data_IF_149480930197
#
_entry.id   IF_149480930197
#
_cell.length_a   1.000
_cell.length_b   1.000
_cell.length_c   1.000
_cell.angle_alpha   90.00
_cell.angle_beta   90.00
_cell.angle_gamma   90.00
#
_symmetry.space_group_name_H-M   'P 1'
#
loop_
_entity.id
_entity.type
_entity.pdbx_description
1 polymer ?
#
# COMPACT_ATOMS: atom_id res chain seq x y z
N UNK A 1 2.32 -18.75 5.55
CA UNK A 1 2.51 -18.00 4.01
C UNK A 1 3.06 -16.62 4.15
N UNK A 2 4.71 -16.41 4.05
CA UNK A 2 4.87 -14.78 4.74
C UNK A 2 4.42 -13.94 3.01
N UNK A 3 4.02 -13.01 3.97
CA UNK A 3 3.75 -11.56 2.94
C UNK A 3 4.46 -10.88 2.34
N UNK A 4 4.98 -10.07 1.04
CA UNK A 4 5.59 -8.87 1.01
C UNK A 4 5.09 -8.11 1.02
N UNK A 5 5.20 -6.82 1.78
CA UNK A 5 4.04 -5.53 1.59
C UNK A 5 5.29 -4.47 0.98
N UNK A 6 4.67 -3.70 0.35
CA UNK A 6 5.30 -2.53 -0.75
C UNK A 6 4.61 -1.34 -0.63
N UNK A 7 4.76 -0.59 -0.74
CA UNK A 7 3.80 0.86 -0.45
C UNK A 7 4.24 2.16 0.43
N UNK A 8 3.81 3.09 0.61
CA UNK A 8 3.88 4.37 0.87
C UNK A 8 3.68 4.05 2.75
N UNK A 9 3.15 5.74 3.24
CA UNK A 9 2.96 5.88 4.58
C UNK A 9 1.41 4.69 5.13
N UNK A 10 0.87 4.22 4.02
CA UNK A 10 -0.39 3.99 4.63
C UNK A 10 0.27 2.14 5.26
N UNK A 11 1.17 1.85 5.26
CA UNK A 11 1.97 0.76 5.02
C UNK A 11 3.48 0.50 5.64
N UNK A 12 3.77 1.80 5.47
CA UNK A 12 5.01 1.63 6.16
C UNK A 12 5.22 1.44 8.11
N UNK A 13 5.67 0.09 8.66
CA UNK A 13 5.85 0.16 9.89
C UNK A 13 7.09 1.09 10.43
N UNK A 14 7.40 1.81 9.94
CA UNK A 14 8.72 2.32 10.52
C UNK A 14 10.37 2.60 9.59
N UNK A 15 10.23 1.74 8.51
CA UNK A 15 11.54 1.82 7.69
C UNK A 15 12.00 3.29 7.75
N UNK A 16 11.11 4.48 7.28
CA UNK A 16 11.70 5.55 7.34
C UNK A 16 12.73 6.16 8.37
N UNK A 17 12.37 5.42 9.37
CA UNK A 17 13.14 5.61 11.24
C UNK A 17 14.35 5.28 10.94
N UNK A 18 15.43 4.35 9.54
CA UNK A 18 16.56 4.35 9.69
C UNK A 18 17.03 4.89 8.35
N UNK A 19 16.10 5.81 7.53
CA UNK A 19 17.05 6.12 6.55
C UNK A 19 16.81 7.93 7.03
N UNK A 20 17.97 8.63 5.95
CA UNK A 20 17.89 10.43 6.20
C UNK A 20 16.81 11.14 5.36
N UNK A 21 15.26 11.05 5.92
CA UNK A 21 14.43 11.49 5.28
C UNK A 21 13.92 13.25 5.81
N UNK A 22 13.63 13.62 5.66
CA UNK A 22 12.11 14.61 6.68
C UNK A 22 11.54 13.49 7.69
N UNK A 23 11.51 14.68 8.74
CA UNK A 23 10.35 14.19 9.70
C UNK A 23 9.70 14.69 9.74
N UNK A 24 8.76 15.21 8.47
CA UNK A 24 7.14 15.08 8.26
C UNK A 24 7.01 13.71 7.93
N UNK A 25 8.53 13.15 7.14
CA UNK A 25 8.27 11.41 6.33
C UNK A 25 8.52 10.00 7.45
N UNK A 26 8.38 10.62 8.84
CA UNK A 26 8.73 9.85 10.05
C UNK A 26 7.83 9.93 11.02
N UNK A 27 7.18 8.87 11.21
CA UNK A 27 5.86 8.90 12.46
C UNK A 27 6.47 8.42 13.90
N UNK A 28 7.54 8.55 14.00
CA UNK A 28 8.51 8.44 15.35
C UNK A 28 8.77 9.15 16.27
N UNK A 29 7.48 10.08 16.70
CA UNK A 29 7.00 11.30 17.62
C UNK A 29 5.59 10.98 18.13
N UNK A 30 5.93 11.51 19.39
CA UNK A 30 4.14 11.77 19.99
C UNK A 30 3.47 12.76 18.66
N UNK A 31 2.47 12.41 18.69
CA UNK A 31 1.03 11.09 18.96
C UNK A 31 0.87 10.41 18.45
N UNK A 32 1.67 10.05 17.40
CA UNK A 32 1.68 8.47 17.08
C UNK A 32 1.96 7.61 17.37
N UNK A 33 1.34 6.64 17.29
CA UNK A 33 1.15 5.14 18.15
C UNK A 33 0.53 5.15 19.76
N UNK A 34 -0.10 5.99 20.40
CA UNK A 34 -0.59 6.62 21.35
C UNK A 34 -1.58 5.16 21.95
N UNK A 35 -2.42 4.97 20.69
CA UNK A 35 -3.53 4.28 21.32
C UNK A 35 -3.25 2.50 21.40
N UNK A 36 -2.69 1.90 20.72
CA UNK A 36 -1.94 0.69 20.49
C UNK A 36 -0.72 0.24 21.16
N UNK A 37 0.54 0.77 20.36
CA UNK A 37 1.67 0.54 20.73
C UNK A 37 2.23 1.12 22.34
N UNK A 38 1.33 2.39 22.24
CA UNK A 38 1.92 2.90 23.29
C UNK A 38 3.32 3.74 23.49
N UNK A 39 3.93 3.87 22.08
CA UNK A 39 4.93 4.54 22.09
C UNK A 39 5.10 4.97 19.95
N UNK A 40 5.78 5.73 19.55
CA UNK A 40 5.39 5.89 18.11
C UNK A 40 6.47 4.59 17.49
N UNK A 41 6.15 4.28 16.44
CA UNK A 41 6.68 2.92 16.03
C UNK A 41 7.00 3.84 14.14
N UNK A 42 6.69 4.27 14.38
CA UNK A 42 7.25 4.71 12.18
C UNK A 42 5.64 4.72 11.68
N UNK A 43 4.52 4.17 12.24
CA UNK A 43 2.99 3.90 11.77
C UNK A 43 2.61 5.42 12.07
N UNK A 44 2.33 5.92 10.78
CA UNK A 44 1.03 6.63 10.68
C UNK A 44 0.08 6.51 11.17
N UNK A 45 -0.28 6.39 12.69
CA UNK A 45 -1.54 6.16 12.55
C UNK A 45 -1.46 6.27 14.49
N UNK A 46 -2.39 6.63 15.14
CA UNK A 46 -2.73 6.51 16.60
C UNK A 46 -2.51 4.98 17.23
N UNK A 47 -2.07 4.06 15.99
CA UNK A 47 -1.89 2.80 16.51
C UNK A 47 -1.77 2.06 15.30
N UNK A 48 -2.53 1.09 14.66
CA UNK A 48 -1.82 -0.14 13.43
C UNK A 48 -2.00 0.49 12.79
N UNK A 49 -1.75 -0.31 11.22
CA UNK A 49 -1.89 0.16 10.12
C UNK A 49 -3.05 -1.00 9.23
N UNK A 50 -3.39 -0.84 7.85
CA UNK A 50 -4.05 -1.88 7.50
C UNK A 50 -3.14 -3.26 7.67
N UNK A 51 -1.77 -3.25 6.91
CA UNK A 51 -0.56 -4.86 6.92
C UNK A 51 -0.56 -5.43 8.23
N UNK A 52 -0.98 -4.90 9.15
CA UNK A 52 -1.08 -5.32 10.67
C UNK A 52 -2.28 -5.77 11.19
N UNK A 53 -3.79 -5.67 10.61
CA UNK A 53 -4.87 -6.13 11.19
C UNK A 53 -4.82 -7.26 10.10
N UNK A 54 -4.19 -7.72 8.74
CA UNK A 54 -3.72 -8.02 7.77
C UNK A 54 -3.13 -9.75 8.70
N UNK A 55 -2.06 -9.08 9.29
CA UNK A 55 -1.12 -10.03 10.15
C UNK A 55 -1.66 -10.62 11.33
N UNK A 56 -2.61 -10.08 11.91
CA UNK A 56 -3.49 -10.47 13.11
C UNK A 56 -4.52 -11.20 12.56
N UNK A 57 -5.10 -11.32 11.29
CA UNK A 57 -6.01 -12.28 10.90
C UNK A 57 -5.42 -13.50 9.99
N UNK A 58 -4.26 -13.74 9.56
CA UNK A 58 -3.40 -14.50 9.26
C UNK A 58 -2.66 -15.06 10.45
N UNK A 59 -2.99 -14.63 11.72
CA UNK A 59 -1.94 -15.20 12.50
C UNK A 59 -0.14 -15.29 12.48
N UNK A 60 0.01 -14.12 11.89
CA UNK A 60 1.18 -14.02 12.27
C UNK A 60 1.62 -13.05 12.64
N UNK A 61 3.54 -12.69 13.04
CA UNK A 61 3.70 -11.67 13.68
C UNK A 61 3.46 -10.44 12.94
N UNK A 62 3.37 -9.31 13.90
CA UNK A 62 3.32 -8.21 13.17
C UNK A 62 4.92 -7.59 12.21
N UNK A 63 4.62 -6.81 10.95
CA UNK A 63 5.93 -6.76 10.29
C UNK A 63 6.79 -5.88 10.87
N UNK A 64 8.15 -6.11 11.05
CA UNK A 64 9.10 -5.28 11.30
C UNK A 64 9.33 -3.96 10.12
N UNK A 65 10.07 -3.04 10.04
CA UNK A 65 10.24 -2.58 9.44
C UNK A 65 11.55 -3.42 8.90
N UNK A 66 11.93 -3.70 7.23
CA UNK A 66 12.93 -4.39 6.62
C UNK A 66 14.04 -4.02 6.69
N UNK A 67 14.03 -2.49 7.14
CA UNK A 67 15.71 -1.92 7.40
C UNK A 67 15.99 -1.78 9.18
N UNK A 68 15.15 -2.49 10.29
CA UNK A 68 15.40 -3.08 11.36
C UNK A 68 16.61 -3.35 11.74
N UNK A 69 17.31 -2.90 12.73
CA UNK A 69 18.93 -3.94 12.77
C UNK A 69 18.63 -5.35 13.23
N UNK A 70 18.88 -6.53 12.93
CA UNK A 70 19.06 -7.35 13.50
C UNK A 70 17.82 -8.40 12.22
N UNK A 71 17.57 -7.85 11.23
CA UNK A 71 15.84 -8.49 10.81
C UNK A 71 17.19 -8.88 9.83
N UNK A 72 17.06 -10.43 9.91
CA UNK A 72 17.43 -11.26 9.07
C UNK A 72 16.38 -12.30 8.96
N UNK A 73 15.74 -12.85 9.93
CA UNK A 73 14.47 -13.49 8.88
C UNK A 73 13.29 -13.52 8.55
N UNK A 74 13.21 -13.87 7.04
CA UNK A 74 12.11 -13.37 6.41
C UNK A 74 10.96 -14.71 6.28
N UNK A 75 11.22 -15.59 6.78
CA UNK A 75 10.54 -16.62 6.78
C UNK A 75 8.95 -16.50 7.46
N UNK A 76 8.40 -15.41 7.56
CA UNK A 76 7.02 -14.66 8.19
C UNK A 76 6.86 -13.27 7.28
N UNK A 77 7.87 -13.25 6.32
CA UNK A 77 7.70 -11.85 5.52
C UNK A 77 8.73 -11.07 5.58
N UNK A 78 7.97 -9.85 4.90
CA UNK A 78 8.95 -8.65 4.90
C UNK A 78 8.12 -7.09 4.85
N UNK A 79 7.87 -6.47 4.94
CA UNK A 79 7.24 -5.23 4.60
C UNK A 79 8.49 -3.90 4.40
N UNK A 80 8.34 -3.66 3.27
CA UNK A 80 9.76 -2.89 2.26
C UNK A 80 9.14 -1.11 2.35
N UNK A 81 7.53 -1.03 2.55
CA UNK A 81 7.10 0.10 2.48
C UNK A 81 7.26 1.76 3.18
N UNK A 82 7.56 2.81 2.82
CA UNK A 82 8.38 3.62 2.96
C UNK A 82 7.15 5.22 3.01
N UNK A 83 7.41 6.06 3.60
CA UNK A 83 6.27 6.98 3.56
C UNK A 83 6.77 7.93 2.58
N UNK A 84 5.98 8.34 1.81
CA UNK A 84 6.52 9.24 0.72
C UNK A 84 6.51 8.52 -0.39
N UNK A 85 7.12 7.45 -0.56
CA UNK A 85 6.68 6.70 -1.49
C UNK A 85 5.93 6.62 -2.94
N UNK A 86 6.93 7.15 -3.46
CA UNK A 86 5.98 6.76 -5.45
C UNK A 86 6.18 5.72 -5.99
N UNK A 87 5.47 5.74 -7.12
CA UNK A 87 5.81 4.84 -8.21
C UNK A 87 7.06 5.55 -9.05
N UNK A 88 6.90 6.40 -8.96
CA UNK A 88 8.05 7.50 -10.10
C UNK A 88 9.12 7.77 -9.07
N UNK A 89 10.11 6.90 -9.32
CA UNK A 89 11.36 7.19 -8.01
C UNK A 89 11.55 8.66 -7.97
N UNK A 90 11.61 9.22 -9.02
CA UNK A 90 12.04 10.93 -9.19
C UNK A 90 11.35 11.78 -8.29
N UNK A 91 10.18 11.70 -7.88
CA UNK A 91 9.28 12.09 -7.70
C UNK A 91 9.73 13.15 -5.89
N UNK A 92 10.50 12.19 -5.17
CA UNK A 92 11.07 11.91 -3.52
C UNK A 92 12.77 10.93 -3.39
N UNK A 93 13.91 11.84 -3.75
CA UNK A 93 15.21 10.43 -3.39
C UNK A 93 15.28 10.30 -2.04
N UNK A 94 13.92 10.94 -1.14
CA UNK A 94 15.20 10.87 0.16
C UNK A 94 14.50 9.87 0.61
N UNK A 95 13.74 8.99 -0.01
CA UNK A 95 12.03 7.79 0.60
C UNK A 95 12.61 6.68 -0.28
N UNK A 96 11.86 5.41 0.09
CA UNK A 96 12.36 4.27 -0.68
C UNK A 96 11.19 4.25 -1.78
N UNK A 97 11.55 4.88 -2.63
CA UNK A 97 10.64 4.61 -3.91
C UNK A 97 10.01 2.80 -4.56
N UNK A 98 9.29 2.98 -4.63
CA UNK A 98 8.90 1.94 -5.30
C UNK A 98 9.70 0.43 -6.09
N UNK A 99 10.85 1.08 -6.18
CA UNK A 99 11.55 0.69 -7.64
C UNK A 99 12.80 0.48 -6.38
N UNK A 100 13.03 0.99 -5.24
CA UNK A 100 14.21 0.70 -4.33
C UNK A 100 13.64 -0.63 -3.36
N UNK A 101 12.20 -0.48 -3.09
CA UNK A 101 11.31 -1.62 -2.41
C UNK A 101 11.77 -2.58 -2.92
N UNK A 102 11.63 -2.96 -4.36
CA UNK A 102 11.82 -3.88 -5.24
C UNK A 102 13.27 -4.79 -5.27
N UNK A 103 14.16 -3.79 -5.05
CA UNK A 103 15.48 -4.04 -5.14
C UNK A 103 15.83 -4.43 -3.20
N UNK A 104 15.15 -3.97 -2.20
CA UNK A 104 15.08 -4.60 -1.06
C UNK A 104 14.85 -6.12 -1.10
N UNK A 105 13.42 -6.32 -1.74
CA UNK A 105 12.72 -7.64 -2.24
C UNK A 105 13.83 -8.70 -2.56
N UNK A 106 14.36 -8.42 -3.99
CA UNK A 106 15.47 -8.99 -4.55
C UNK A 106 16.45 -9.33 -3.21
N UNK A 107 16.88 -8.44 -2.88
CA UNK A 107 17.35 -9.11 -1.53
C UNK A 107 17.24 -10.44 -0.49
N UNK A 108 16.37 -10.10 -0.24
CA UNK A 108 15.76 -10.89 0.49
C UNK A 108 15.15 -12.25 -0.29
N UNK A 109 14.50 -12.15 -1.48
CA UNK A 109 15.05 -13.30 -2.25
C UNK A 109 16.01 -14.57 -2.29
N UNK A 110 17.31 -13.55 -2.49
CA UNK A 110 18.68 -13.74 -2.61
C UNK A 110 18.65 -14.70 -1.38
N UNK A 111 18.64 -13.88 -0.19
CA UNK A 111 18.83 -14.17 1.24
C UNK A 111 18.24 -16.08 1.10
N UNK A 112 16.73 -15.66 1.23
CA UNK A 112 16.00 -17.26 1.51
C UNK A 112 16.37 -18.19 0.48
N UNK A 113 16.82 -18.27 -0.97
CA UNK A 113 17.28 -19.36 -1.31
C UNK A 113 18.86 -19.42 -0.69
N UNK A 114 19.52 -18.36 -0.43
CA UNK A 114 20.94 -19.00 0.21
C UNK A 114 20.58 -19.83 1.54
N UNK A 115 19.61 -19.38 2.66
CA UNK A 115 19.09 -19.93 4.01
C UNK A 115 18.58 -21.74 3.61
N UNK A 116 17.64 -21.48 1.94
CA UNK A 116 17.08 -23.05 2.07
C UNK A 116 16.80 -23.45 0.97
N UNK A 117 17.94 -23.20 0.48
CA UNK A 117 17.98 -23.50 -1.34
C UNK A 117 17.03 -23.30 -2.18
N UNK A 118 16.99 -22.95 -3.33
CA UNK A 118 16.17 -22.67 -4.57
C UNK A 118 14.88 -23.18 -4.78
N UNK A 119 14.36 -24.62 -4.17
CA UNK A 119 13.24 -25.43 -4.27
C UNK A 119 12.01 -25.15 -3.19
N UNK A 120 13.21 -24.87 -1.92
CA UNK A 120 11.91 -24.32 -0.79
C UNK A 120 11.50 -22.65 -0.89
N UNK A 121 12.91 -21.75 -1.52
CA UNK A 121 12.67 -20.30 -1.30
C UNK A 121 11.57 -20.42 -2.51
N UNK A 122 11.66 -20.96 -3.77
CA UNK A 122 10.64 -21.18 -4.52
C UNK A 122 9.30 -21.03 -4.45
N UNK A 123 9.13 -22.24 -3.28
CA UNK A 123 7.50 -22.58 -2.79
C UNK A 123 7.32 -21.51 -1.81
N UNK A 124 8.00 -21.03 -0.87
CA UNK A 124 8.08 -19.75 0.26
C UNK A 124 7.27 -18.51 -0.89
N UNK A 125 8.12 -18.26 -2.30
CA UNK A 125 7.82 -16.86 -2.87
C UNK A 125 6.74 -17.53 -4.00
N UNK A 126 6.26 -18.61 -4.16
CA UNK A 126 4.98 -19.01 -4.83
C UNK A 126 3.53 -18.56 -4.08
N UNK A 127 3.48 -19.15 -3.12
CA UNK A 127 2.67 -19.08 -1.66
C UNK A 127 2.73 -17.65 -1.20
N UNK A 128 3.59 -17.33 -0.93
CA UNK A 128 3.26 -15.37 -0.41
C UNK A 128 2.61 -14.67 -1.20
N UNK A 129 1.55 -13.89 -0.29
CA UNK A 129 1.09 -12.93 -0.62
C UNK A 129 1.52 -11.48 -0.71
N UNK A 130 2.09 -11.38 -2.32
CA UNK A 130 2.38 -9.58 -2.40
C UNK A 130 1.34 -8.49 -2.38
N UNK A 131 1.52 -7.85 -0.98
CA UNK A 131 0.23 -6.73 -0.71
C UNK A 131 1.20 -5.41 -0.82
N UNK A 132 0.18 -4.77 -1.81
CA UNK A 132 0.43 -2.69 -2.20
C UNK A 132 -0.23 -2.37 -1.76
N UNK A 133 0.25 -1.28 -1.89
CA UNK A 133 -0.66 0.16 -1.46
C UNK A 133 0.35 1.58 -2.10
N UNK A 134 0.21 1.64 -3.04
CA UNK A 134 0.98 2.73 -4.15
C UNK A 134 0.04 3.53 -5.03
N UNK A 135 0.70 4.76 -5.41
CA UNK A 135 0.08 6.21 -6.44
C UNK A 135 -0.53 7.26 -5.95
N UNK A 136 -0.84 6.98 -4.50
CA UNK A 136 -1.21 8.31 -3.52
C UNK A 136 -0.21 9.05 -3.80
N UNK A 137 0.93 9.34 -3.23
CA UNK A 137 1.93 9.99 -3.11
C UNK A 137 1.95 10.75 -4.80
N UNK A 138 2.02 10.23 -5.60
CA UNK A 138 2.33 10.39 -7.14
C UNK A 138 1.08 11.67 -7.41
N UNK A 139 0.38 11.81 -7.49
CA UNK A 139 -0.70 12.44 -7.54
C UNK A 139 -1.41 13.65 -6.52
N UNK A 140 -0.68 13.43 -6.02
CA UNK A 140 -0.23 14.59 -4.57
C UNK A 140 0.49 15.63 -5.22
N UNK A 141 1.73 14.71 -5.18
CA UNK A 141 3.10 15.76 -5.98
C UNK A 141 2.55 16.59 -7.56
N UNK A 142 1.88 15.77 -8.66
CA UNK A 142 1.77 16.20 -9.90
C UNK A 142 0.66 17.44 -9.69
N UNK A 143 -0.96 16.93 -8.39
CA UNK A 143 -1.65 18.35 -8.35
C UNK A 143 -0.75 19.75 -7.68
N UNK A 144 0.13 19.18 -7.42
CA UNK A 144 0.43 20.59 -6.87
C UNK A 144 1.75 21.17 -7.63
N UNK A 145 2.31 20.42 -8.39
CA UNK A 145 2.78 20.63 -10.01
C UNK A 145 2.70 21.51 -10.62
N UNK A 146 1.42 21.15 -11.28
CA UNK A 146 0.41 21.25 -11.74
C UNK A 146 -1.14 21.64 -11.89
N UNK A 147 -1.11 22.76 -11.16
CA UNK A 147 -2.61 22.68 -10.80
C UNK A 147 -3.80 23.06 -12.07
N UNK A 148 -3.36 23.36 -13.05
CA UNK A 148 -3.95 23.53 -14.50
C UNK A 148 -4.13 22.34 -15.22
N UNK A 149 -3.55 20.89 -14.58
CA UNK A 149 -3.93 20.17 -16.39
C UNK A 149 -4.71 19.64 -16.32
N UNK A 150 -4.46 19.91 -17.94
CA UNK A 150 -5.66 19.08 -19.09
C UNK A 150 -5.86 17.43 -18.53
N UNK A 151 -7.05 17.05 -18.69
CA UNK A 151 -7.76 15.76 -18.77
C UNK A 151 -6.50 14.85 -19.28
N UNK A 152 -5.94 15.33 -20.66
CA UNK A 152 -5.02 14.55 -21.29
C UNK A 152 -3.67 13.92 -20.57
N UNK A 153 -3.15 15.51 -20.30
CA UNK A 153 -1.89 15.45 -18.83
C UNK A 153 -2.34 14.55 -17.61
N UNK A 154 -3.41 14.70 -17.01
CA UNK A 154 -3.56 13.54 -16.15
C UNK A 154 -4.15 12.25 -16.51
N UNK A 155 -4.43 12.16 -17.57
CA UNK A 155 -4.36 10.40 -18.12
C UNK A 155 -3.49 10.04 -18.26
N UNK A 156 -2.22 10.83 -19.32
CA UNK A 156 -1.07 10.64 -19.42
C UNK A 156 -0.29 10.28 -18.38
N UNK A 157 -0.32 10.77 -17.02
CA UNK A 157 0.71 10.63 -16.00
C UNK A 157 0.24 9.16 -14.85
N UNK A 158 -1.17 9.35 -15.25
CA UNK A 158 -1.99 7.72 -14.05
C UNK A 158 -1.17 7.04 -15.35
N UNK A 159 -0.81 6.77 -16.69
CA UNK A 159 -0.58 5.72 -17.54
C UNK A 159 1.11 5.23 -16.92
N UNK A 160 2.01 6.69 -16.61
CA UNK A 160 3.03 6.58 -16.41
C UNK A 160 3.09 5.54 -14.91
N UNK A 161 2.16 5.99 -14.40
CA UNK A 161 2.45 5.78 -12.70
C UNK A 161 2.12 4.37 -12.59
N UNK A 162 0.66 3.91 -13.40
CA UNK A 162 0.64 2.41 -13.34
C UNK A 162 1.62 1.38 -13.91
N UNK A 163 2.27 2.13 -15.55
CA UNK A 163 3.31 1.40 -16.23
C UNK A 163 4.41 0.91 -14.99
N UNK A 164 4.47 2.12 -13.88
CA UNK A 164 5.77 1.65 -13.33
C UNK A 164 5.65 0.48 -12.57
N UNK A 165 4.37 0.46 -11.61
CA UNK A 165 3.91 -0.13 -11.15
C UNK A 165 3.69 -2.02 -11.36
N UNK A 166 3.56 -1.56 -12.93
CA UNK A 166 3.31 -2.99 -13.73
C UNK A 166 4.37 -3.35 -13.47
N UNK A 167 5.37 -2.82 -14.22
CA UNK A 167 7.42 -3.36 -14.01
C UNK A 167 7.24 -3.98 -12.68
N UNK A 168 7.32 -3.03 -11.77
CA UNK A 168 7.39 -4.06 -10.50
C UNK A 168 6.97 -5.61 -9.99
N UNK A 169 6.15 -5.08 -10.71
CA UNK A 169 4.87 -6.53 -10.30
C UNK A 169 5.45 -7.73 -10.79
N UNK A 170 5.01 -7.62 -12.67
CA UNK A 170 6.14 -8.27 -13.35
C UNK A 170 7.74 -8.92 -12.73
N UNK A 171 8.49 -8.25 -12.65
CA UNK A 171 9.32 -8.41 -11.73
C UNK A 171 9.33 -9.39 -10.73
N UNK A 172 8.47 -9.09 -9.80
CA UNK A 172 7.90 -10.05 -8.23
C UNK A 172 7.48 -11.13 -8.81
N UNK A 173 7.05 -11.56 -10.19
CA UNK A 173 6.02 -12.38 -10.94
C UNK A 173 7.75 -13.41 -11.33
N UNK A 174 8.66 -12.55 -11.73
CA UNK A 174 9.37 -13.55 -12.49
C UNK A 174 10.33 -13.98 -11.56
N UNK A 175 10.34 -13.50 -10.11
CA UNK A 175 10.90 -13.87 -9.08
C UNK A 175 10.10 -15.50 -8.26
N UNK A 176 8.97 -15.43 -8.55
CA UNK A 176 8.34 -16.51 -8.64
C UNK A 176 6.83 -15.95 -7.79
N UNK A 177 6.76 -15.11 -7.15
CA UNK A 177 5.16 -14.64 -7.01
C UNK A 177 4.34 -14.86 -8.08
N UNK A 178 3.26 -15.09 -6.95
CA UNK A 178 1.71 -15.30 -7.97
C UNK A 178 0.48 -15.33 -7.22
N UNK A 179 0.34 -14.58 -6.10
CA UNK A 179 -1.08 -13.75 -5.20
C UNK A 179 -0.71 -12.37 -4.35
N UNK A 180 -1.38 -11.53 -5.87
CA UNK A 180 -0.79 -10.34 -5.29
C UNK A 180 -2.38 -9.58 -4.63
N UNK A 181 -2.41 -8.64 -4.40
CA UNK A 181 -3.25 -8.31 -3.61
C UNK A 181 -2.86 -7.23 -3.34
N UNK A 182 -3.63 -5.91 -4.23
CA UNK A 182 -3.61 -4.06 -4.32
C UNK A 182 -5.08 -3.84 -3.31
N UNK A 183 -4.18 -2.72 -3.03
CA UNK A 183 -5.54 -1.80 -2.40
C UNK A 183 -5.27 -0.36 -3.55
N UNK A 184 -6.68 -0.53 -3.64
CA UNK A 184 -6.23 0.89 -4.54
C UNK A 184 -6.30 2.14 -3.96
N UNK A 185 -6.25 3.25 -4.55
CA UNK A 185 -5.90 4.55 -4.32
C UNK A 185 -6.87 4.88 -3.49
N UNK A 186 -6.75 6.07 -2.15
CA UNK A 186 -7.70 6.56 -1.45
C UNK A 186 -8.63 7.56 -2.08
N UNK A 187 -9.85 8.10 -1.44
CA UNK A 187 -10.07 9.43 -2.13
C UNK A 187 -9.76 10.58 -1.95
N UNK A 188 -8.42 10.68 -2.81
CA UNK A 188 -6.92 11.39 -2.10
C UNK A 188 -7.99 13.72 -2.01
N UNK A 189 -9.04 13.57 -2.79
CA UNK A 189 -9.42 14.99 -2.86
C UNK A 189 -10.03 14.94 -1.97
N UNK A 190 -10.61 14.24 -1.18
CA UNK A 190 -11.60 14.18 -0.32
C UNK A 190 -10.92 14.25 1.37
N UNK A 191 -9.75 13.93 1.56
CA UNK A 191 -8.95 13.83 2.83
C UNK A 191 -8.84 15.43 3.67
N UNK A 192 -9.27 15.85 4.76
CA UNK A 192 -8.54 16.71 5.47
C UNK A 192 -7.28 17.64 5.05
N UNK A 193 -6.77 16.85 4.64
CA UNK A 193 -5.38 17.75 4.24
C UNK A 193 -6.14 18.22 2.83
N UNK A 194 -6.35 17.58 1.70
CA UNK A 194 -7.29 18.15 0.60
C UNK A 194 -8.15 19.44 0.66
N UNK A 195 -8.87 18.99 1.56
CA UNK A 195 -10.02 19.81 2.14
C UNK A 195 -9.44 21.49 2.68
N UNK A 196 -8.17 21.52 3.65
CA UNK A 196 -7.68 22.32 4.08
C UNK A 196 -6.62 22.99 2.91
N UNK A 197 -5.60 22.37 2.44
CA UNK A 197 -4.97 22.92 1.23
C UNK A 197 -5.76 23.90 0.01
N UNK A 198 -6.97 23.67 -0.27
CA UNK A 198 -7.64 24.32 -1.36
C UNK A 198 -9.29 24.98 -0.44
N UNK A 199 -9.58 24.66 0.58
CA UNK A 199 -9.94 25.83 1.51
C UNK A 199 -11.38 25.46 1.31
N UNK A 200 -11.56 23.87 1.16
CA UNK A 200 -12.81 23.47 0.65
C UNK A 200 -14.38 23.33 1.90
N UNK A 201 -15.08 22.89 1.32
CA UNK A 201 -16.56 23.02 2.75
C UNK A 201 -16.40 21.57 3.03
N UNK A 202 -16.95 20.78 4.17
CA UNK A 202 -17.28 19.39 4.54
C UNK A 202 -17.89 18.82 3.71
N UNK A 203 -18.55 18.84 2.57
CA UNK A 203 -18.73 17.85 1.53
C UNK A 203 -18.12 18.21 0.65
N UNK A 204 -17.35 19.19 0.25
CA UNK A 204 -16.17 19.06 -0.89
C UNK A 204 -15.39 17.91 -0.92
N UNK A 205 -14.98 17.63 -2.28
CA UNK A 205 -13.62 17.09 -2.49
C UNK A 205 -13.08 17.55 -3.45
N UNK A 206 -11.38 18.15 -3.43
CA UNK A 206 -10.76 18.22 -4.63
C UNK A 206 -11.11 17.46 -5.40
N UNK A 207 -11.86 18.15 -7.04
CA UNK A 207 -12.02 17.35 -8.12
C UNK A 207 -10.99 16.97 -8.70
N UNK A 208 -9.55 17.29 -8.91
CA UNK A 208 -8.50 17.31 -9.72
C UNK A 208 -7.75 15.76 -9.29
N UNK A 209 -7.31 16.50 -7.94
CA UNK A 209 -6.87 14.71 -6.92
C UNK A 209 -7.72 13.73 -6.85
N UNK A 210 -9.27 14.07 -7.05
CA UNK A 210 -10.46 12.64 -7.08
C UNK A 210 -10.24 12.32 -8.42
N UNK A 211 -9.92 12.55 -9.35
CA UNK A 211 -10.54 12.52 -10.84
C UNK A 211 -9.11 11.55 -11.06
N UNK A 212 -8.06 11.95 -10.77
CA UNK A 212 -6.73 11.06 -10.60
C UNK A 212 -6.85 9.97 -9.96
N UNK A 213 -7.31 9.81 -8.85
CA UNK A 213 -7.17 8.46 -7.96
C UNK A 213 -8.29 7.57 -8.45
N UNK A 214 -9.26 8.30 -9.09
CA UNK A 214 -10.63 7.31 -9.95
C UNK A 214 -10.03 6.81 -10.97
N UNK A 215 -9.06 7.73 -11.71
CA UNK A 215 -8.49 7.08 -13.42
C UNK A 215 -7.36 5.99 -12.50
N UNK A 216 -6.72 6.22 -12.00
CA UNK A 216 -5.69 5.10 -11.82
C UNK A 216 -6.27 3.68 -11.18
N UNK A 217 -7.50 3.90 -10.23
CA UNK A 217 -8.15 2.79 -9.90
C UNK A 217 -8.81 1.88 -10.93
N UNK A 218 -9.58 2.69 -11.63
CA UNK A 218 -9.75 1.83 -13.15
C UNK A 218 -8.28 1.22 -14.12
N UNK A 219 -7.33 2.07 -14.14
CA UNK A 219 -6.56 1.17 -15.11
C UNK A 219 -5.79 0.39 -14.12
N UNK A 220 -5.72 0.49 -12.72
CA UNK A 220 -5.02 -0.95 -11.82
C UNK A 220 -6.10 -2.07 -12.23
N UNK A 221 -7.30 -1.81 -12.46
CA UNK A 221 -8.21 -2.95 -12.92
C UNK A 221 -8.02 -3.51 -13.80
N UNK A 222 -8.11 -2.63 -15.05
CA UNK A 222 -7.45 -3.23 -16.63
C UNK A 222 -6.69 -4.11 -16.50
N UNK A 223 -5.04 -3.52 -15.84
CA UNK A 223 -3.86 -3.70 -16.33
C UNK A 223 -3.78 -5.42 -15.05
N UNK A 224 -4.67 -5.66 -14.15
CA UNK A 224 -4.52 -6.46 -13.58
C UNK A 224 -5.16 -7.76 -13.95
N UNK A 225 -6.41 -7.27 -14.87
CA UNK A 225 -7.12 -8.59 -15.70
C UNK A 225 -6.06 -8.71 -16.80
N UNK A 226 -5.24 -7.99 -17.11
CA UNK A 226 -4.76 -8.54 -18.36
C UNK A 226 -3.43 -9.08 -18.26
N UNK A 227 -2.75 -8.85 -16.57
CA UNK A 227 -1.92 -9.81 -15.93
C UNK A 227 -2.15 -11.33 -16.22
N UNK A 228 -3.92 -11.28 -15.46
CA UNK A 228 -3.94 -12.85 -15.09
C UNK A 228 -4.20 -13.67 -16.32
N UNK A 229 -4.54 -12.76 -17.92
CA UNK A 229 -4.72 -13.65 -19.17
C UNK A 229 -2.79 -13.64 -19.47
N UNK A 230 -2.08 -12.49 -19.10
CA UNK A 230 -0.74 -12.95 -20.02
C UNK A 230 0.38 -13.98 -18.64
N UNK A 231 0.22 -14.12 -18.07
CA UNK A 231 0.93 -14.03 -16.67
C UNK A 231 0.23 -15.80 -16.09
N UNK A 232 0.42 -16.88 -16.69
CA UNK A 232 -0.24 -18.20 -16.06
C UNK A 232 0.48 -18.54 -14.53
N UNK A 233 -0.75 -18.48 -13.74
CA UNK A 233 -0.95 -18.57 -12.08
C UNK A 233 -0.81 -17.39 -12.00
N UNK A 234 -0.68 -16.10 -12.14
CA UNK A 234 -0.91 -14.68 -11.60
C UNK A 234 -2.42 -14.84 -10.75
N UNK A 235 -2.23 -14.63 -9.63
CA UNK A 235 -3.59 -14.23 -8.97
C UNK A 235 -3.54 -13.27 -8.20
N UNK A 236 -4.87 -12.43 -8.43
CA UNK A 236 -5.17 -11.00 -8.18
C UNK A 236 -6.40 -10.88 -7.17
N UNK A 237 -6.14 -9.90 -6.10
CA UNK A 237 -7.66 -9.61 -5.35
C UNK A 237 -7.11 -7.76 -5.57
N UNK A 238 -8.40 -7.13 -5.48
CA UNK A 238 -8.27 -5.31 -5.36
C UNK A 238 -9.16 -5.09 -4.25
N UNK A 239 -8.78 -4.66 -3.11
CA UNK A 239 -9.80 -3.80 -2.03
C UNK A 239 -9.85 -2.45 -2.91
N UNK A 240 -11.18 -2.37 -2.97
CA UNK A 240 -11.65 -0.78 -3.00
C UNK A 240 -11.58 -0.42 -2.11
N UNK A 241 -10.39 0.44 -1.64
CA UNK A 241 -10.46 0.82 -0.50
C UNK A 241 -11.12 2.71 -1.02
N UNK A 242 -11.06 3.24 -2.48
CA UNK A 242 -11.62 4.48 -2.63
C UNK A 242 -13.09 4.47 -2.28
N UNK A 243 -13.68 3.87 -2.54
CA UNK A 243 -15.44 3.74 -2.30
C UNK A 243 -15.80 3.09 -0.91
N UNK A 244 -15.14 2.22 -0.06
CA UNK A 244 -15.22 1.63 1.22
C UNK A 244 -14.90 2.96 2.37
N UNK A 245 -13.48 3.69 1.83
CA UNK A 245 -13.38 4.91 2.67
C UNK A 245 -13.95 5.82 2.32
N UNK A 246 -14.48 6.46 1.20
CA UNK A 246 -15.71 7.46 1.01
C UNK A 246 -17.04 6.80 1.73
N UNK A 247 -17.82 5.77 1.97
CA UNK A 247 -18.75 5.44 2.58
C UNK A 247 -18.59 5.77 3.98
N UNK A 248 -17.11 5.28 4.62
CA UNK A 248 -16.92 5.14 6.15
C UNK A 248 -17.10 7.09 6.70
N UNK A 249 -16.38 7.49 5.30
CA UNK A 249 -16.19 9.45 5.71
C UNK A 249 -17.94 9.79 5.54
N UNK A 250 -18.47 9.58 4.43
CA UNK A 250 -19.91 10.17 4.46
C UNK A 250 -21.10 9.38 5.16
N UNK A 251 -20.65 8.51 5.68
CA UNK A 251 -22.05 8.08 6.99
C UNK A 251 -21.16 7.64 8.38
N UNK A 252 -20.27 8.36 8.76
CA UNK A 252 -19.36 8.00 10.06
C UNK A 252 -20.02 7.55 11.27
N UNK A 253 -21.24 7.99 11.13
CA UNK A 253 -22.56 7.66 12.83
C UNK A 253 -22.60 5.86 12.20
N UNK A 254 -22.78 5.27 11.27
CA UNK A 254 -22.82 3.77 10.59
C UNK A 254 -22.05 3.37 11.56
N UNK A 255 -20.66 3.78 11.10
CA UNK A 255 -19.38 3.17 11.60
C UNK A 255 -19.19 2.99 12.86
N UNK A 256 -19.62 3.88 13.46
CA UNK A 256 -18.95 3.96 14.87
C UNK A 256 -18.02 5.67 15.03
N UNK A 257 -18.30 6.08 14.05
CA UNK A 257 -17.51 7.35 14.28
C UNK A 257 -18.13 8.63 14.37
N UNK A 258 -17.97 10.08 14.66
CA UNK A 258 -18.57 11.14 15.40
C UNK A 258 -17.87 12.31 14.44
N UNK A 259 -16.77 11.94 13.54
CA UNK A 259 -15.82 12.67 12.83
C UNK A 259 -15.29 11.98 11.86
N UNK A 260 -15.57 12.64 10.16
CA UNK A 260 -14.80 12.07 9.42
C UNK A 260 -13.81 13.09 8.45
N UNK A 261 -14.51 14.46 8.77
CA UNK A 261 -13.84 15.78 8.23
C UNK A 261 -12.48 16.26 8.42
N UNK A 262 -12.52 16.39 9.81
CA UNK A 262 -11.67 17.14 10.52
C UNK A 262 -10.80 15.99 11.65
N UNK A 263 -9.40 15.87 11.38
CA UNK A 263 -8.57 14.87 11.80
C UNK A 263 -8.37 14.59 13.52
N UNK A 264 -7.98 14.07 13.93
CA UNK A 264 -7.86 13.78 15.48
C UNK A 264 -6.77 14.79 15.76
N UNK A 265 -5.65 14.69 14.79
CA UNK A 265 -4.31 15.46 15.32
C UNK A 265 -3.97 16.63 14.04
N UNK A 266 -3.65 17.29 14.43
CA UNK A 266 -3.54 18.75 13.83
C UNK A 266 -3.41 20.00 13.91
N UNK A 267 -2.94 20.63 12.98
CA UNK A 267 -3.00 22.17 13.32
C UNK A 267 -4.22 23.04 11.39
N UNK A 268 -4.78 24.04 11.93
CA UNK A 268 -5.43 24.48 10.47
C UNK A 268 -7.26 24.14 11.00
N UNK A 269 -8.23 24.65 9.72
CA UNK A 269 -9.32 24.61 9.89
C UNK A 269 -9.61 22.89 9.65
N UNK A 270 -8.70 21.98 9.33
CA UNK A 270 -9.22 20.69 9.57
C UNK A 270 -8.53 19.61 10.26
N UNK A 271 -7.29 20.18 11.24
CA UNK A 271 -6.07 19.62 11.77
C UNK A 271 -5.62 19.08 11.18
N UNK A 272 -5.18 19.55 9.43
CA UNK A 272 -4.80 18.32 8.76
C UNK A 272 -3.61 19.09 8.67
N UNK A 273 -2.37 19.72 9.39
CA UNK A 273 -0.89 19.93 9.30
C UNK A 273 -0.58 20.18 10.65
N UNK A 274 0.79 19.67 10.40
CA UNK A 274 1.68 19.46 11.51
C UNK A 274 1.38 18.47 13.24
N UNK A 275 0.49 17.67 12.93
CA UNK A 275 0.85 16.49 13.65
C UNK A 275 1.66 16.09 14.63
N UNK A 276 1.88 16.44 15.93
CA UNK A 276 2.84 16.37 16.39
C UNK A 276 4.01 17.27 16.22
N UNK A 277 3.95 17.76 15.55
CA UNK A 277 5.31 19.08 14.78
C UNK A 277 4.54 20.71 15.34
N UNK A 278 5.40 21.31 16.53
CA UNK A 278 4.82 22.59 16.66
C UNK A 278 3.57 23.10 17.46
N UNK A 279 3.06 23.81 17.08
CA UNK A 279 1.37 23.88 17.81
C UNK A 279 0.15 23.10 17.07
N UNK A 280 0.04 22.01 17.68
CA UNK A 280 -1.10 21.45 17.24
C UNK A 280 -2.36 20.80 18.33
N UNK A 281 -3.58 20.90 17.38
CA UNK A 281 -4.54 20.06 18.29
C UNK A 281 -4.70 18.49 18.46
N UNK A 282 -4.88 17.81 19.82
CA UNK A 282 -4.82 16.44 19.93
C UNK A 282 -6.44 15.94 20.36
N UNK A 283 -6.82 15.59 19.80
CA UNK A 283 -8.52 14.86 20.60
C UNK A 283 -8.21 14.13 21.35
N UNK A 284 -9.61 14.26 21.86
CA UNK A 284 -9.58 13.14 23.37
C UNK A 284 -9.65 11.96 23.13
N UNK A 285 -10.09 11.61 21.93
CA UNK A 285 -10.75 10.04 21.91
C UNK A 285 -10.53 9.86 20.59
N UNK A 286 -9.26 9.53 20.04
CA UNK A 286 -8.73 9.46 18.56
C UNK A 286 -9.97 7.72 18.20
N UNK A 287 -10.46 7.25 18.97
CA UNK A 287 -11.79 6.14 18.24
C UNK A 287 -13.26 6.87 17.35
N UNK A 288 -13.22 8.28 17.97
CA UNK A 288 -14.25 8.74 17.69
C UNK A 288 -14.43 9.70 16.01
N UNK A 289 -12.70 9.78 15.82
CA UNK A 289 -12.03 10.17 14.31
C UNK A 289 -11.70 9.13 13.12
N UNK A 290 -12.56 9.64 12.27
CA UNK A 290 -11.70 8.70 10.79
C UNK A 290 -10.24 8.85 10.64
N UNK A 291 -10.11 10.01 10.51
CA UNK A 291 -8.60 10.46 10.46
C UNK A 291 -7.63 10.95 11.87
N UNK A 292 -6.53 10.28 11.54
CA UNK A 292 -5.78 10.60 12.48
C UNK A 292 -4.95 12.41 12.76
N UNK A 293 -4.52 12.29 11.19
CA UNK A 293 -3.92 13.25 10.80
C UNK A 293 -4.17 13.85 9.44
N UNK A 294 -3.82 14.55 8.78
CA UNK A 294 -4.52 15.34 7.86
C UNK A 294 -4.63 14.25 6.36
N UNK A 295 -4.00 12.70 6.44
CA UNK A 295 -4.67 11.92 5.49
C UNK A 295 -4.35 10.63 5.91
N UNK A 296 -3.84 10.22 6.95
CA UNK A 296 -3.52 8.84 7.88
C UNK A 296 -5.18 8.81 8.68
N UNK A 297 -5.51 7.19 8.57
CA UNK A 297 -6.50 6.88 9.60
C UNK A 297 -5.88 6.79 11.25
N UNK A 298 -7.30 6.56 11.86
CA UNK A 298 -6.85 6.24 13.03
C UNK A 298 -6.95 4.53 12.95
N UNK A 299 -6.26 3.70 14.29
CA UNK A 299 -6.19 2.35 14.26
C UNK A 299 -7.88 2.05 14.18
N UNK A 300 -8.48 2.69 15.03
CA UNK A 300 -10.21 1.92 14.70
C UNK A 300 -10.64 2.04 13.13
N UNK A 301 -10.31 3.07 12.66
CA UNK A 301 -10.85 3.03 10.88
C UNK A 301 -10.12 2.02 9.92
N UNK A 302 -8.51 2.27 10.48
CA UNK A 302 -8.00 1.25 9.74
C UNK A 302 -8.36 -0.41 10.74
N UNK A 303 -9.08 -0.59 11.26
CA UNK A 303 -9.21 -1.29 12.24
C UNK A 303 -10.60 -2.46 11.06
N UNK A 304 -11.47 -1.32 10.76
CA UNK A 304 -12.55 -1.36 10.10
C UNK A 304 -12.22 -1.59 8.66
N UNK A 305 -11.63 -1.06 8.04
CA UNK A 305 -11.19 -0.88 6.62
C UNK A 305 -10.41 -2.78 6.14
N UNK A 306 -8.98 -2.54 6.74
CA UNK A 306 -8.68 -4.43 7.31
C UNK A 306 -9.43 -5.49 7.59
N UNK A 307 -10.44 -5.53 8.07
CA UNK A 307 -11.64 -6.46 8.02
C UNK A 307 -12.53 -6.68 7.10
N UNK A 308 -12.66 -5.40 6.26
CA UNK A 308 -13.69 -5.45 5.07
C UNK A 308 -12.55 -6.07 3.84
N UNK A 309 -11.19 -5.27 4.01
CA UNK A 309 -9.94 -6.41 3.40
C UNK A 309 -9.87 -7.63 3.32
N UNK A 310 -9.93 -8.30 5.06
CA UNK A 310 -9.55 -9.36 5.24
C UNK A 310 -11.13 -10.66 4.09
N UNK A 311 -12.18 -10.21 5.01
CA UNK A 311 -12.94 -11.07 4.64
C UNK A 311 -14.33 -10.10 3.54
N UNK A 312 -14.17 -9.14 3.32
CA UNK A 312 -15.13 -8.36 2.96
C UNK A 312 -15.89 -9.35 1.67
N UNK A 313 -17.06 -8.97 1.06
CA UNK A 313 -17.76 -9.53 -0.06
C UNK A 313 -17.09 -8.63 -1.52
N UNK A 314 -17.43 -9.60 -2.29
CA UNK A 314 -16.92 -8.75 -4.13
C UNK A 314 -17.30 -7.84 -4.40
N UNK A 315 -18.33 -6.75 -3.84
CA UNK A 315 -18.19 -5.48 -3.82
C UNK A 315 -17.41 -4.49 -2.89
N UNK A 316 -16.18 -5.54 -2.69
CA UNK A 316 -14.97 -4.67 -1.13
C UNK A 316 -14.31 -5.67 -1.64
N UNK A 317 -14.07 -6.01 -2.18
CA UNK A 317 -13.06 -7.01 -2.44
C UNK A 317 -13.28 -7.84 -3.35
N UNK A 318 -12.43 -7.76 -4.69
CA UNK A 318 -12.75 -8.77 -5.88
C UNK A 318 -11.41 -9.22 -6.36
N UNK A 319 -11.70 -10.43 -7.23
CA UNK A 319 -12.38 -11.52 -7.36
C UNK A 319 -13.08 -12.44 -5.84
N UNK A 320 -11.66 -12.29 -5.20
CA UNK A 320 -11.38 -13.37 -3.90
C UNK A 320 -11.05 -11.48 -2.88
N UNK A 321 -11.50 -12.44 -1.62
CA UNK A 321 -11.12 -11.57 -0.26
C UNK A 321 -9.75 -12.08 -0.08
N UNK A 322 -9.04 -10.98 0.67
CA UNK A 322 -7.87 -11.89 1.24
C UNK A 322 -7.32 -12.70 1.56
N UNK A 323 -8.50 -13.35 2.66
CA UNK A 323 -8.60 -14.37 3.42
C UNK A 323 -8.40 -15.84 2.00
N UNK A 324 -9.14 -15.62 1.15
CA UNK A 324 -9.57 -16.26 0.19
C UNK A 324 -8.23 -16.55 -1.03
N UNK A 325 -7.62 -15.68 -0.89
CA UNK A 325 -5.96 -14.87 -1.66
C UNK A 325 -4.95 -16.01 -0.48
N UNK A 326 -5.43 -16.16 0.60
CA UNK A 326 -3.81 -16.38 1.19
C UNK A 326 -4.20 -17.80 1.53
N UNK A 327 -5.93 -18.72 1.50
CA UNK A 327 -6.01 -19.98 1.68
C UNK A 327 -5.69 -20.89 -0.06
N UNK A 328 -5.75 -19.96 -1.18
CA UNK A 328 -5.46 -20.32 -2.31
C UNK A 328 -4.40 -21.36 -2.20
N UNK A 329 -4.67 -22.73 -2.59
CA UNK A 329 -3.64 -23.80 -3.19
C UNK A 329 -3.45 -23.72 -4.81
N UNK A 330 -2.24 -23.77 -5.36
CA UNK A 330 -1.77 -23.56 -6.34
C UNK A 330 -1.41 -24.65 -6.41
N UNK A 331 -2.22 -25.10 -7.95
CA UNK A 331 -1.95 -26.57 -8.67
C UNK A 331 -0.57 -26.38 -9.34
N UNK A 332 0.18 -27.96 -9.02
CA UNK A 332 1.62 -27.66 -9.94
C UNK A 332 1.23 -28.23 -11.56
N UNK A 333 0.35 -28.74 -11.98
CA UNK A 333 -0.17 -28.43 -13.09
C UNK A 333 0.54 -26.73 -14.05
N UNK A 334 0.28 -26.23 -13.42
CA UNK A 334 0.53 -24.68 -13.76
C UNK A 334 1.97 -24.20 -13.95
N UNK A 335 3.11 -25.02 -13.46
CA UNK A 335 4.51 -25.06 -12.97
C UNK A 335 4.82 -25.59 -14.78
N UNK A 336 4.23 -26.57 -15.26
CA UNK A 336 4.94 -27.67 -16.07
C UNK A 336 5.50 -26.61 -17.67
N UNK A 337 4.42 -25.52 -18.02
CA UNK A 337 4.48 -25.03 -19.12
C UNK A 337 5.36 -23.74 -19.24
N UNK A 338 6.38 -23.61 -18.50
CA UNK A 338 7.60 -22.75 -18.83
C UNK A 338 8.82 -23.57 -18.76
N UNK A 339 8.71 -24.70 -18.26
CA UNK A 339 9.72 -25.35 -18.41
C UNK A 339 10.56 -26.20 -19.95
N UNK A 340 9.19 -25.92 -20.58
CA UNK A 340 9.21 -26.82 -21.90
C UNK A 340 9.46 -25.17 -22.86
N UNK A 341 9.39 -24.23 -23.04
CA UNK A 341 9.51 -23.19 -24.05
C UNK A 341 10.55 -22.68 -23.94
N UNK A 342 11.61 -22.89 -22.71
CA UNK A 342 12.95 -22.25 -22.70
C UNK A 342 14.12 -23.25 -22.94
N UNK A 343 13.53 -24.63 -23.53
CA UNK A 343 14.67 -25.93 -23.46
C UNK A 343 14.36 -26.53 -25.50
N UNK A 344 13.94 -25.47 -26.29
CA UNK A 344 13.33 -25.72 -27.75
C UNK A 344 14.36 -24.86 -28.78
N UNK A 345 15.30 -23.78 -28.14
CA UNK A 345 15.83 -22.39 -28.65
C UNK A 345 16.98 -23.10 -29.05
N UNK A 346 18.19 -24.38 -28.88
CA UNK A 346 19.43 -24.48 -28.97
C UNK A 346 19.51 -25.91 -30.24
N UNK A 347 19.16 -25.53 -31.66
CA UNK A 347 19.47 -26.25 -32.66
C UNK A 347 21.17 -26.19 -33.04
N UNK A 348 21.91 -26.44 -32.68
CA UNK A 348 23.60 -26.24 -33.07
C UNK A 348 22.97 -26.63 -34.47
N UNK A 349 23.04 -26.10 -34.88
CA UNK A 349 23.99 -26.22 -37.39
C UNK A 349 25.47 -26.23 -36.70
N UNK A 350 25.74 -28.00 -36.50
CA UNK A 350 27.10 -28.15 -37.21
C UNK A 350 26.64 -28.85 -38.66
N UNK A 351 27.23 -28.47 -39.83
CA UNK A 351 27.65 -28.36 -40.80
C UNK A 351 28.43 -27.57 -41.32
#
# INVERSE_FOLDING_TARGET
MPPSVFGDSLYDPGNNNFINTSITHKANYPPYGETFFRFPTGRFSDGRLIPDFIAKYAHLPYWKPYLAPGQHEFINGANFASAGASAIADNDPTVISLEAQLSNFKEVVSLLKQQLGDAEADQILRNAVCLSSIGGVDYYIFSDQYPNASESEMENYVQVVIGNILNVIKEIYALGGRKFAFQNVAPLGCTPLSKQSYNLTKTECWKDTQALARQHNQALVTAAKELEIQLPGFNFIIFDYFTTLMNLQFNPLKYGFKEADIACCGSGTYHASDCGIGDYELCRNPNEYVYFDGEHLTDKAYSRLGALFWEGGMNVTAPLNMKQLFELELQPSEIKKFKEDDDDGVATNDE
#
